data_IF_952301524703
#
_entry.id   IF_952301524703
#
_cell.length_a   1.000
_cell.length_b   1.000
_cell.length_c   1.000
_cell.angle_alpha   90.00
_cell.angle_beta   90.00
_cell.angle_gamma   90.00
#
_symmetry.space_group_name_H-M   'P 1'
#
loop_
_entity.id
_entity.type
_entity.pdbx_description
1 polymer ?
#
# COMPACT_ATOMS: atom_id res chain seq x y z
N UNK A 1 15.22 13.84 -8.90
CA UNK A 1 13.76 13.88 -8.05
C UNK A 1 12.59 14.71 -7.52
N UNK A 2 12.01 15.81 -8.00
CA UNK A 2 11.22 17.09 -7.39
C UNK A 2 10.91 16.53 -5.90
N UNK A 3 11.26 17.38 -5.20
CA UNK A 3 10.35 17.57 -3.93
C UNK A 3 9.26 17.74 -4.37
N UNK A 4 8.32 17.44 -4.83
CA UNK A 4 6.93 16.97 -4.97
C UNK A 4 6.12 17.54 -3.55
N UNK A 5 5.76 18.56 -3.11
CA UNK A 5 5.38 18.99 -1.99
C UNK A 5 3.70 18.21 -1.56
N UNK A 6 3.73 17.39 -0.80
CA UNK A 6 2.50 16.52 -0.86
C UNK A 6 1.67 17.94 -0.12
N UNK A 7 0.22 18.38 -0.69
CA UNK A 7 -0.61 19.26 -0.23
C UNK A 7 -1.45 18.61 0.76
N UNK A 8 -1.41 19.49 1.97
CA UNK A 8 -3.08 19.04 3.10
C UNK A 8 -4.12 17.81 2.46
N UNK A 9 -4.53 18.03 1.32
CA UNK A 9 -5.69 17.44 0.70
C UNK A 9 -5.12 16.00 0.20
N UNK A 10 -4.07 15.51 -0.15
CA UNK A 10 -3.21 14.24 -0.70
C UNK A 10 -3.04 13.11 0.79
N UNK A 11 -2.42 14.20 1.97
CA UNK A 11 -2.59 13.31 3.45
C UNK A 11 -3.39 12.81 3.76
N UNK A 12 -4.31 13.48 3.91
CA UNK A 12 -5.79 13.19 4.10
C UNK A 12 -6.66 12.36 3.53
N UNK A 13 -6.30 11.84 2.14
CA UNK A 13 -6.73 11.26 0.80
C UNK A 13 -6.17 9.84 1.38
N UNK A 14 -4.77 10.13 2.20
CA UNK A 14 -3.86 8.60 2.59
C UNK A 14 -4.34 8.20 3.84
N UNK A 15 -4.92 9.39 4.55
CA UNK A 15 -5.02 8.71 5.74
C UNK A 15 -6.60 8.53 6.04
N UNK A 16 -7.60 8.81 4.66
CA UNK A 16 -8.77 8.08 4.80
C UNK A 16 -8.61 6.67 4.07
N UNK A 17 -7.72 6.62 3.19
CA UNK A 17 -7.32 4.80 2.18
C UNK A 17 -6.66 4.27 3.34
N UNK A 18 -6.05 4.42 4.38
CA UNK A 18 -5.87 3.47 5.22
C UNK A 18 -6.88 3.48 6.36
N UNK A 19 -7.79 4.70 6.35
CA UNK A 19 -8.64 4.13 7.66
C UNK A 19 -9.74 2.72 6.97
N UNK A 20 -10.20 2.98 5.83
CA UNK A 20 -11.22 2.35 5.14
C UNK A 20 -10.31 1.03 5.24
N UNK A 21 -9.59 0.29 4.98
CA UNK A 21 -9.01 -0.79 4.47
C UNK A 21 -8.09 -1.25 5.88
N UNK A 22 -8.46 -0.81 6.94
CA UNK A 22 -7.89 -0.59 8.87
C UNK A 22 -6.38 -1.25 8.86
N UNK A 23 -6.09 -0.33 7.67
CA UNK A 23 -4.17 0.03 8.00
C UNK A 23 -3.74 0.75 9.08
N UNK A 24 -2.61 0.56 10.04
CA UNK A 24 -1.99 1.17 10.86
C UNK A 24 -1.45 2.42 10.33
N UNK A 25 -1.70 3.74 10.55
CA UNK A 25 -0.16 4.81 10.23
C UNK A 25 0.22 5.31 11.07
N UNK A 26 1.66 4.97 10.96
CA UNK A 26 2.80 5.17 11.76
C UNK A 26 3.37 6.36 11.40
N UNK A 27 3.69 7.14 12.59
CA UNK A 27 4.19 8.53 11.78
C UNK A 27 5.08 9.14 13.18
N UNK A 28 6.53 8.85 13.16
CA UNK A 28 7.36 9.03 13.88
C UNK A 28 7.73 10.87 13.79
N UNK A 29 7.34 11.80 14.56
CA UNK A 29 7.61 12.84 14.94
C UNK A 29 8.86 13.37 14.77
N UNK A 30 10.38 12.64 15.00
CA UNK A 30 11.59 13.24 15.33
C UNK A 30 12.04 13.23 13.53
N UNK A 31 12.07 11.91 12.84
CA UNK A 31 12.75 11.57 12.04
C UNK A 31 11.98 12.17 11.10
N UNK A 32 10.48 12.47 11.16
CA UNK A 32 9.15 12.82 10.19
C UNK A 32 9.14 11.75 8.97
N UNK A 33 9.09 10.16 9.60
CA UNK A 33 9.03 8.92 9.07
C UNK A 33 7.55 8.75 8.85
N UNK A 34 7.17 8.05 8.21
CA UNK A 34 6.03 7.51 8.20
C UNK A 34 5.70 5.78 7.24
N UNK A 35 5.02 5.49 8.26
CA UNK A 35 4.90 4.10 7.96
C UNK A 35 3.53 3.42 7.95
N UNK A 36 3.23 2.75 6.39
CA UNK A 36 1.73 2.21 6.73
C UNK A 36 1.81 0.89 6.67
N UNK A 37 1.46 0.18 8.02
CA UNK A 37 0.94 -1.42 8.50
C UNK A 37 0.09 -1.83 8.29
N UNK A 38 -0.05 -3.01 6.74
CA UNK A 38 -1.60 -3.33 6.82
C UNK A 38 -2.40 -4.21 7.90
N UNK A 39 -3.48 -3.80 7.84
CA UNK A 39 -4.24 -4.84 8.69
C UNK A 39 -3.90 -6.10 9.21
N UNK A 40 -3.99 -6.31 10.64
CA UNK A 40 -4.00 -7.78 10.91
C UNK A 40 -4.80 -8.56 10.26
N UNK A 41 -5.00 -8.78 9.14
CA UNK A 41 -6.51 -9.78 8.93
C UNK A 41 -6.28 -10.03 7.45
N UNK A 42 -5.73 -11.63 6.95
CA UNK A 42 -5.57 -11.43 5.59
C UNK A 42 -4.81 -11.30 4.51
N UNK A 43 -3.64 -11.00 4.92
CA UNK A 43 -2.46 -11.19 3.85
C UNK A 43 -2.57 -12.36 2.96
N UNK A 44 -4.23 -12.83 2.24
CA UNK A 44 -4.67 -13.68 1.64
C UNK A 44 -4.76 -12.66 0.12
N UNK A 45 -4.01 -12.53 -1.05
CA UNK A 45 -4.13 -12.65 -2.06
C UNK A 45 -3.31 -11.27 -2.78
N UNK A 46 -1.88 -11.16 -2.34
CA UNK A 46 -1.17 -10.93 -3.07
C UNK A 46 -0.62 -11.81 -4.23
N UNK A 47 -1.12 -13.06 -4.44
CA UNK A 47 -0.53 -14.26 -5.48
C UNK A 47 -1.89 -14.81 -6.42
N UNK A 48 -2.55 -13.64 -6.22
CA UNK A 48 -4.28 -14.11 -7.20
C UNK A 48 -4.63 -13.81 -8.03
N UNK A 49 -3.27 -13.62 -8.82
CA UNK A 49 -2.88 -12.96 -10.27
C UNK A 49 -1.90 -13.34 -11.16
N UNK A 50 -1.47 -13.93 -11.07
CA UNK A 50 -0.75 -15.36 -11.97
C UNK A 50 -1.22 -16.10 -12.18
N UNK A 51 -1.95 -15.90 -13.28
CA UNK A 51 -3.11 -17.28 -13.73
C UNK A 51 -1.70 -18.06 -14.13
N UNK A 52 -2.27 -19.00 -13.64
CA UNK A 52 -1.87 -20.44 -14.37
C UNK A 52 -1.13 -20.22 -16.15
N UNK A 53 0.17 -19.63 -16.54
CA UNK A 53 0.02 -19.91 -18.15
C UNK A 53 -0.13 -21.18 -18.64
N UNK A 54 -1.15 -20.83 -19.34
CA UNK A 54 -1.64 -22.02 -19.54
C UNK A 54 -0.56 -23.21 -20.40
N UNK A 55 -0.58 -24.60 -21.13
CA UNK A 55 0.69 -25.28 -21.73
C UNK A 55 0.85 -24.66 -22.51
N UNK A 56 2.02 -23.99 -22.61
CA UNK A 56 2.71 -23.80 -23.35
C UNK A 56 3.83 -24.18 -24.64
N UNK A 57 3.29 -25.02 -25.51
CA UNK A 57 3.45 -26.08 -26.49
C UNK A 57 4.65 -25.54 -27.50
N UNK A 58 5.85 -25.83 -26.58
CA UNK A 58 7.06 -25.71 -27.42
C UNK A 58 7.44 -26.57 -28.58
N UNK A 59 6.32 -26.56 -29.15
CA UNK A 59 6.54 -26.98 -30.66
C UNK A 59 7.77 -26.59 -31.53
#
# INVERSE_FOLDING_TARGET
>A
MSKAAFRQADLERILRAAKKVGAVVQVDLRTLEVKILPASGDVSNASDGLAPDGPENWG
#
